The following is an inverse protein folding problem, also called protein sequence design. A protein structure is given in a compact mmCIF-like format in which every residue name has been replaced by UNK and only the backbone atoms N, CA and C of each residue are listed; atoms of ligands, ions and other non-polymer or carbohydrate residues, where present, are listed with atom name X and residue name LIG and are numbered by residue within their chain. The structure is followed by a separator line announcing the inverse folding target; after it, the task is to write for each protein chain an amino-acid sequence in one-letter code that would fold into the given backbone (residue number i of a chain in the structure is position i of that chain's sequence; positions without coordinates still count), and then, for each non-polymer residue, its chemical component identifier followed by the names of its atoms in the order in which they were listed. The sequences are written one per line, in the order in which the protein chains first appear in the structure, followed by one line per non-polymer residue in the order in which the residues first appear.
data_IF_201623676556
#
_entry.id   IF_201623676556
#
_cell.length_a   1.000
_cell.length_b   1.000
_cell.length_c   1.000
_cell.angle_alpha   90.00
_cell.angle_beta   90.00
_cell.angle_gamma   90.00
#
_symmetry.space_group_name_H-M   'P 1'
#
loop_
_entity.id
_entity.type
_entity.pdbx_description
1 polymer ?
#
# COMPACT_ATOMS: atom_id res chain seq x y z
N UNK A 1 10.73 1.55 25.72
CA UNK A 1 9.00 1.73 26.27
C UNK A 1 7.81 1.41 25.80
N UNK A 2 8.29 -0.42 25.68
CA UNK A 2 7.67 -1.14 24.79
C UNK A 2 7.82 -2.76 25.53
N UNK A 3 6.42 -2.61 26.10
CA UNK A 3 6.36 -3.33 27.26
C UNK A 3 6.24 -4.81 26.85
N UNK A 4 5.81 -5.30 25.67
CA UNK A 4 5.56 -6.38 24.74
C UNK A 4 6.45 -6.58 23.89
N UNK A 5 7.61 -5.89 23.86
CA UNK A 5 8.54 -6.41 22.96
C UNK A 5 8.17 -6.54 21.59
N UNK A 6 7.20 -5.64 21.14
CA UNK A 6 6.70 -5.96 19.65
C UNK A 6 7.21 -4.75 18.29
N UNK A 7 7.86 -3.85 19.00
CA UNK A 7 8.43 -2.84 18.25
C UNK A 7 8.10 -1.31 18.40
N UNK A 8 6.18 -1.45 18.60
CA UNK A 8 5.93 -0.62 19.01
C UNK A 8 6.29 0.44 20.51
N UNK A 9 6.16 1.65 20.52
CA UNK A 9 6.20 2.09 21.88
C UNK A 9 5.38 2.59 22.63
N UNK A 10 4.82 1.71 24.00
CA UNK A 10 3.88 1.91 24.66
C UNK A 10 3.50 3.64 24.69
N UNK A 11 3.69 4.47 24.34
CA UNK A 11 3.14 5.95 24.45
C UNK A 11 2.38 6.00 22.88
N UNK A 12 2.56 5.39 21.93
CA UNK A 12 2.36 5.01 20.83
C UNK A 12 0.92 4.65 20.60
N UNK A 13 1.14 3.52 21.11
CA UNK A 13 -0.22 2.69 21.66
C UNK A 13 -1.48 3.05 22.85
N UNK A 14 -0.92 3.77 23.53
CA UNK A 14 -1.50 4.72 24.66
C UNK A 14 -2.35 5.41 23.87
N UNK A 15 -2.00 6.16 22.65
CA UNK A 15 -2.22 7.03 21.93
C UNK A 15 -1.87 8.59 22.68
N UNK A 16 -0.78 8.61 23.17
CA UNK A 16 -0.29 9.66 24.01
C UNK A 16 0.69 10.99 23.17
N UNK A 17 0.17 11.60 23.17
CA UNK A 17 1.06 12.97 22.90
C UNK A 17 1.95 13.68 23.09
N UNK A 18 3.03 12.88 23.13
CA UNK A 18 4.81 12.94 24.00
C UNK A 18 5.90 12.55 22.54
N UNK A 19 5.70 14.11 22.07
CA UNK A 19 6.75 14.02 21.18
C UNK A 19 8.14 13.82 21.63
N UNK A 20 9.03 12.54 21.36
CA UNK A 20 10.40 12.12 21.67
C UNK A 20 10.84 12.75 23.03
N UNK A 21 11.26 12.12 24.26
CA UNK A 21 11.84 12.34 25.13
C UNK A 21 13.28 11.69 24.90
N UNK A 22 14.14 12.47 23.98
CA UNK A 22 14.96 12.52 23.52
C UNK A 22 16.09 11.66 24.02
N UNK A 23 16.09 10.57 24.18
CA UNK A 23 17.36 9.22 24.95
C UNK A 23 16.94 8.24 25.06
N UNK A 24 15.53 8.40 25.46
CA UNK A 24 15.54 6.57 26.43
C UNK A 24 14.41 5.69 25.57
N UNK A 25 14.53 5.93 23.89
CA UNK A 25 13.74 5.13 23.06
C UNK A 25 12.34 4.95 23.51
N UNK A 26 11.48 5.72 24.04
CA UNK A 26 10.38 5.47 24.48
C UNK A 26 9.68 6.99 24.13
N UNK A 27 8.49 6.77 23.15
CA UNK A 27 8.25 7.79 22.33
C UNK A 27 6.71 7.64 22.02
N UNK A 28 5.85 8.94 22.77
CA UNK A 28 4.73 8.78 22.01
C UNK A 28 3.93 9.49 20.68
N UNK A 29 2.46 9.38 20.59
CA UNK A 29 2.17 10.64 19.17
C UNK A 29 3.17 11.72 19.10
N UNK A 30 3.19 11.90 17.89
CA UNK A 30 3.19 13.41 17.32
C UNK A 30 2.26 14.33 17.75
N UNK A 31 2.22 15.78 17.68
CA UNK A 31 1.36 16.30 18.07
C UNK A 31 0.03 16.46 17.34
N UNK A 32 0.16 15.88 15.91
CA UNK A 32 -0.54 15.61 15.15
C UNK A 32 -1.46 14.61 15.20
N UNK A 33 -1.45 14.01 16.22
CA UNK A 33 -1.79 12.52 16.64
C UNK A 33 -1.76 11.18 15.93
N UNK A 34 -2.67 10.56 15.86
CA UNK A 34 -2.36 9.15 15.17
C UNK A 34 -3.86 9.10 14.01
N UNK A 35 -3.49 8.26 12.81
CA UNK A 35 -4.89 7.97 12.14
C UNK A 35 -5.10 6.91 11.93
N UNK A 36 -4.90 5.99 13.25
CA UNK A 36 -5.36 4.21 13.28
C UNK A 36 -7.03 4.29 13.58
N UNK A 37 -7.42 3.60 13.19
CA UNK A 37 -8.78 3.53 12.90
C UNK A 37 -9.37 3.33 14.89
N UNK A 38 -8.72 2.67 15.65
CA UNK A 38 -9.58 2.23 17.09
C UNK A 38 -8.06 2.37 17.69
N UNK A 39 -7.53 3.80 18.22
CA UNK A 39 -6.00 3.53 19.28
C UNK A 39 -6.58 3.19 20.39
N UNK A 40 -8.27 3.07 20.84
CA UNK A 40 -8.40 2.09 22.23
C UNK A 40 -8.39 0.85 22.07
N UNK A 41 -7.76 0.30 21.37
CA UNK A 41 -8.11 -1.46 21.18
C UNK A 41 -6.36 -2.00 21.81
N UNK A 42 -5.77 -1.11 21.05
CA UNK A 42 -4.04 -1.09 21.49
C UNK A 42 -3.82 -1.01 22.79
N UNK A 43 -3.21 -2.07 23.31
CA UNK A 43 -2.69 -2.20 24.93
C UNK A 43 -1.05 -2.65 24.61
N UNK A 44 0.02 -1.58 25.68
CA UNK A 44 1.25 -1.96 25.73
C UNK A 44 1.52 -2.94 26.14
N UNK A 45 0.36 -4.22 26.54
CA UNK A 45 1.05 -5.29 27.04
C UNK A 45 0.64 -6.85 25.89
N UNK A 46 -0.02 -6.46 24.45
CA UNK A 46 -0.77 -6.90 23.96
C UNK A 46 0.16 -6.85 22.60
N UNK A 47 1.40 -7.42 21.77
CA UNK A 47 2.15 -7.43 20.90
C UNK A 47 1.55 -7.33 19.58
N UNK A 48 -0.02 -7.87 19.32
CA UNK A 48 -1.16 -7.96 18.26
C UNK A 48 -2.46 -7.45 18.65
N UNK A 49 -2.42 -6.32 18.83
CA UNK A 49 -3.89 -5.54 19.27
C UNK A 49 -5.15 -5.96 18.64
N UNK A 50 -5.46 -6.39 17.06
CA UNK A 50 -6.21 -6.77 16.42
C UNK A 50 -6.33 -8.38 16.87
N UNK A 51 -5.48 -8.91 16.81
CA UNK A 51 -5.28 -10.42 16.67
C UNK A 51 -4.84 -11.02 15.76
N UNK A 52 -4.56 -10.41 14.58
CA UNK A 52 -4.41 -11.34 13.49
C UNK A 52 -3.45 -12.02 13.12
N UNK A 53 -2.44 -11.66 14.23
CA UNK A 53 -1.51 -12.75 13.83
C UNK A 53 0.46 -11.38 13.41
N UNK A 54 -0.03 -10.58 12.39
CA UNK A 54 0.97 -9.34 12.28
C UNK A 54 1.27 -9.17 13.95
N UNK A 55 2.14 -8.43 14.70
CA UNK A 55 2.85 -7.47 15.86
C UNK A 55 2.31 -6.27 15.16
N UNK A 56 1.91 -5.26 16.48
CA UNK A 56 1.60 -3.69 16.21
C UNK A 56 2.70 -3.07 15.65
N UNK A 57 4.30 -3.22 15.96
CA UNK A 57 5.37 -2.78 15.82
C UNK A 57 5.67 -3.04 14.04
N UNK A 58 5.60 -4.55 13.65
CA UNK A 58 5.57 -4.56 12.20
C UNK A 58 4.47 -4.14 11.34
N UNK A 59 3.49 -3.73 11.58
CA UNK A 59 2.28 -2.96 11.12
C UNK A 59 2.58 -1.39 11.08
N UNK A 60 2.77 -0.85 12.19
CA UNK A 60 3.41 0.65 12.43
C UNK A 60 5.04 0.63 12.07
N UNK A 61 5.98 -0.27 10.96
CA UNK A 61 7.05 -0.64 11.03
C UNK A 61 8.13 0.68 11.41
N UNK A 62 7.17 2.22 10.84
CA UNK A 62 8.19 3.28 11.64
C UNK A 62 7.89 3.59 13.11
N UNK A 63 6.86 3.31 13.82
CA UNK A 63 6.48 3.30 14.89
C UNK A 63 6.22 4.99 15.14
N UNK A 64 6.05 5.71 14.69
CA UNK A 64 5.37 6.85 14.38
C UNK A 64 3.68 7.31 14.63
N UNK A 65 3.05 6.16 14.62
CA UNK A 65 1.59 5.84 15.26
C UNK A 65 0.42 6.84 13.53
N UNK A 66 1.12 6.31 12.28
CA UNK A 66 0.09 6.64 11.58
C UNK A 66 0.75 5.20 10.39
N UNK A 67 -0.56 4.73 9.89
CA UNK A 67 -0.74 4.35 8.82
C UNK A 67 -0.06 5.00 7.66
N UNK A 68 0.86 4.55 7.00
CA UNK A 68 1.80 5.20 5.91
C UNK A 68 1.21 4.07 4.34
N UNK A 69 1.62 4.48 3.50
CA UNK A 69 1.32 3.84 1.69
C UNK A 69 1.63 2.17 2.12
N UNK A 70 3.02 1.49 3.14
CA UNK A 70 3.19 0.48 3.18
C UNK A 70 3.26 -0.02 4.34
N UNK A 71 2.46 0.04 5.47
CA UNK A 71 1.81 -0.01 6.74
C UNK A 71 0.03 -0.77 6.87
N UNK A 72 0.19 -1.24 7.55
CA UNK A 72 -1.49 -2.24 8.12
C UNK A 72 -1.59 -1.24 9.16
N UNK A 73 -2.89 -1.36 9.96
CA UNK A 73 -3.44 -0.43 10.72
C UNK A 73 -3.41 -1.12 11.87
N UNK A 74 -2.43 -1.21 13.36
CA UNK A 74 -2.32 -2.47 14.21
C UNK A 74 -3.71 -2.65 14.91
N UNK A 75 -4.81 -1.64 14.96
CA UNK A 75 -6.30 -2.07 15.19
C UNK A 75 -7.66 -2.50 14.16
N UNK A 76 -7.07 -2.50 13.11
CA UNK A 76 -7.63 -3.64 12.02
C UNK A 76 -7.51 -5.01 11.51
N UNK A 77 -7.22 -6.10 12.01
CA UNK A 77 -7.04 -7.31 11.32
C UNK A 77 -7.20 -7.37 9.68
N UNK A 78 -7.53 -6.34 8.81
CA UNK A 78 -8.08 -6.48 7.52
C UNK A 78 -7.69 -5.36 7.02
N UNK A 79 -7.00 -4.94 7.46
CA UNK A 79 -6.76 -3.23 6.87
C UNK A 79 -7.00 -2.69 4.88
N UNK A 80 -6.92 -3.61 4.21
CA UNK A 80 -7.29 -3.26 2.84
C UNK A 80 -9.25 -3.72 2.80
N UNK A 81 -9.63 -4.52 3.35
CA UNK A 81 -10.71 -4.89 3.48
C UNK A 81 -11.08 -5.92 2.60
N UNK A 82 -10.54 -7.43 1.97
CA UNK A 82 -10.56 -7.43 0.90
C UNK A 82 -10.75 -9.11 1.53
N UNK A 83 -10.90 -9.65 2.70
CA UNK A 83 -11.20 -10.49 3.25
C UNK A 83 -10.21 -11.38 3.82
N UNK A 84 -9.07 -11.38 3.54
CA UNK A 84 -7.95 -12.17 4.54
C UNK A 84 -7.13 -11.20 5.47
N UNK A 85 -6.63 -11.73 6.03
CA UNK A 85 -6.28 -10.95 7.64
C UNK A 85 -4.65 -10.51 7.11
N UNK A 86 -4.31 -8.90 7.57
CA UNK A 86 -2.89 -8.67 7.23
C UNK A 86 -1.72 -9.81 7.60
N UNK A 87 -2.15 -10.41 9.26
CA UNK A 87 -0.42 -11.40 9.01
C UNK A 87 -1.19 -13.12 8.51
N UNK A 88 -2.24 -13.36 7.97
CA UNK A 88 -2.44 -14.33 7.08
C UNK A 88 -1.67 -13.93 5.75
N UNK A 89 -1.37 -12.85 4.74
CA UNK A 89 -1.19 -12.59 4.00
C UNK A 89 0.55 -12.10 4.26
N UNK A 90 1.22 -11.47 5.17
CA UNK A 90 2.27 -11.99 5.26
C UNK A 90 2.89 -12.52 5.72
N UNK A 91 2.47 -13.72 6.10
CA UNK A 91 2.96 -15.50 5.54
C UNK A 91 2.76 -15.99 5.42
N UNK A 92 1.71 -16.12 4.45
CA UNK A 92 0.99 -17.16 3.35
C UNK A 92 0.42 -17.92 3.97
N UNK A 93 -0.29 -18.09 5.67
CA UNK A 93 -0.09 -18.96 6.86
C UNK A 93 -1.86 -18.90 6.86
N UNK A 94 -2.71 -19.56 6.46
CA UNK A 94 -4.00 -19.62 5.61
C UNK A 94 -4.50 -20.25 7.52
N UNK A 95 -3.82 -21.47 7.73
CA UNK A 95 -4.27 -21.92 9.33
C UNK A 95 -3.43 -22.14 9.63
N UNK A 96 -2.84 -20.90 10.19
CA UNK A 96 -2.17 -20.33 11.21
C UNK A 96 -1.15 -21.87 12.36
N UNK A 97 -0.76 -22.42 11.63
CA UNK A 97 0.65 -22.72 11.74
C UNK A 97 1.49 -22.97 12.29
N UNK A 98 1.76 -21.42 11.82
CA UNK A 98 3.46 -20.96 12.00
C UNK A 98 4.26 -20.73 10.79
N UNK A 99 3.75 -22.10 9.90
CA UNK A 99 4.54 -22.06 8.28
C UNK A 99 3.46 -21.62 7.22
N UNK A 100 4.36 -21.03 6.13
CA UNK A 100 3.66 -20.55 4.99
C UNK A 100 2.73 -21.75 4.12
N UNK A 101 1.50 -21.89 3.59
CA UNK A 101 1.12 -23.61 2.97
C UNK A 101 1.48 -23.46 1.54
N UNK A 102 2.44 -22.68 1.26
CA UNK A 102 2.90 -23.08 -0.10
C UNK A 102 4.62 -23.05 -0.08
N UNK A 103 4.83 -23.67 -0.77
CA UNK A 103 6.96 -23.70 -0.98
C UNK A 103 6.93 -22.41 -1.83
N UNK A 104 7.79 -21.16 -0.88
CA UNK A 104 7.67 -20.42 -1.86
C UNK A 104 8.81 -20.04 -3.27
N UNK A 105 9.48 -21.21 -3.10
CA UNK A 105 10.38 -21.44 -4.57
C UNK A 105 9.53 -21.92 -5.51
N UNK A 106 8.39 -22.03 -5.41
CA UNK A 106 6.82 -22.71 -6.38
C UNK A 106 6.46 -21.68 -7.19
N UNK A 107 6.29 -20.27 -5.94
CA UNK A 107 5.67 -19.12 -6.65
C UNK A 107 6.53 -18.66 -7.97
N UNK A 108 5.44 -18.01 -9.06
CA UNK A 108 5.89 -18.21 -10.12
C UNK A 108 5.96 -16.42 -10.17
N UNK A 109 6.76 -15.76 -9.71
CA UNK A 109 7.02 -14.80 -9.54
C UNK A 109 6.39 -13.75 -10.84
N UNK A 110 5.80 -12.52 -10.38
CA UNK A 110 5.08 -11.82 -11.89
C UNK A 110 6.41 -11.12 -11.95
N UNK A 111 6.44 -10.54 -13.73
CA UNK A 111 7.55 -10.42 -14.73
C UNK A 111 8.28 -9.77 -14.24
N UNK A 112 8.04 -8.56 -13.26
CA UNK A 112 8.99 -7.78 -12.38
C UNK A 112 10.17 -8.23 -11.60
N UNK A 113 9.68 -9.79 -10.91
CA UNK A 113 10.78 -10.39 -9.49
C UNK A 113 11.96 -11.24 -10.58
N UNK A 114 13.28 -11.29 -9.71
CA UNK A 114 13.96 -12.39 -9.64
C UNK A 114 13.33 -13.09 -8.73
N UNK A 115 13.97 -14.65 -8.76
CA UNK A 115 13.10 -15.78 -7.30
C UNK A 115 13.30 -15.61 -6.49
N UNK A 116 11.97 -15.30 -5.41
CA UNK A 116 11.67 -14.71 -4.53
C UNK A 116 12.59 -14.43 -2.92
N UNK A 117 13.39 -13.50 -2.87
CA UNK A 117 13.81 -13.40 -1.57
C UNK A 117 12.97 -12.60 -0.60
N UNK A 118 11.52 -12.22 -1.28
CA UNK A 118 10.34 -11.75 0.18
C UNK A 118 9.18 -12.47 -0.10
N UNK A 119 8.13 -12.68 1.10
CA UNK A 119 6.84 -13.86 0.88
C UNK A 119 6.05 -11.90 0.96
N UNK A 120 6.48 -10.78 1.57
CA UNK A 120 5.68 -9.64 1.70
C UNK A 120 5.32 -9.03 0.53
N UNK A 121 6.10 -8.79 -0.43
CA UNK A 121 5.31 -8.32 -1.83
C UNK A 121 5.75 -9.14 -2.97
N UNK A 122 4.50 -9.45 -3.57
CA UNK A 122 4.68 -10.89 -4.55
C UNK A 122 4.55 -10.50 -5.90
N UNK A 123 4.07 -9.51 -6.53
CA UNK A 123 4.07 -8.94 -7.60
C UNK A 123 4.79 -8.02 -8.15
N UNK A 124 5.87 -7.37 -6.84
CA UNK A 124 6.85 -5.90 -6.49
C UNK A 124 6.54 -5.03 -6.90
N UNK A 125 5.49 -4.53 -6.88
CA UNK A 125 4.97 -3.49 -7.49
C UNK A 125 5.64 -2.45 -6.34
N UNK A 126 5.41 -3.11 -5.14
CA UNK A 126 5.98 -2.07 -4.10
C UNK A 126 5.41 -2.07 -2.62
N UNK A 127 3.83 -2.34 -3.03
CA UNK A 127 2.77 -2.66 -2.10
C UNK A 127 3.13 -4.09 -1.61
N UNK A 128 3.41 -4.16 -0.13
CA UNK A 128 2.89 -5.39 0.50
C UNK A 128 1.74 -5.86 0.12
N UNK A 129 1.44 -7.75 0.18
CA UNK A 129 0.50 -8.21 0.13
C UNK A 129 -0.69 -7.85 0.96
N UNK A 130 -0.38 -7.69 2.08
CA UNK A 130 -0.86 -7.06 3.59
C UNK A 130 -2.06 -6.56 3.43
N UNK A 131 -1.98 -4.93 2.05
CA UNK A 131 -2.64 -4.04 2.06
C UNK A 131 -2.57 -4.21 0.57
N UNK A 132 -2.42 -5.09 -0.06
CA UNK A 132 -2.54 -4.91 -1.59
C UNK A 132 -3.57 -5.65 -2.39
N UNK A 133 -4.31 -5.47 -2.86
CA UNK A 133 -6.07 -5.80 -3.55
C UNK A 133 -5.59 -6.61 -4.80
N UNK A 134 -4.67 -7.01 -5.08
CA UNK A 134 -4.29 -8.11 -6.35
C UNK A 134 -3.12 -8.60 -6.03
N UNK A 135 -2.51 -9.49 -5.02
CA UNK A 135 -1.54 -9.57 -4.41
C UNK A 135 -0.25 -10.55 -5.43
N UNK A 136 -0.46 -10.91 -6.30
CA UNK A 136 -0.02 -11.16 -7.73
C UNK A 136 -0.45 -10.50 -9.24
N UNK A 137 -0.65 -9.68 -8.95
CA UNK A 137 -0.84 -8.62 -10.18
C UNK A 137 -1.62 -9.73 -11.58
N UNK A 138 -2.96 -10.55 -11.05
CA UNK A 138 -3.02 -11.41 -12.21
C UNK A 138 -4.16 -11.06 -12.64
N UNK A 139 -4.77 -9.93 -11.75
CA UNK A 139 -6.27 -8.92 -12.42
C UNK A 139 -7.51 -9.77 -11.93
N UNK A 140 -7.11 -10.27 -11.03
CA UNK A 140 -8.12 -10.79 -9.99
C UNK A 140 -8.00 -10.41 -8.63
N UNK A 141 -8.40 -9.88 -7.68
CA UNK A 141 -8.61 -8.95 -6.52
C UNK A 141 -8.71 -10.12 -5.47
N UNK A 142 -7.52 -10.35 -4.28
CA UNK A 142 -7.85 -11.15 -3.26
C UNK A 142 -8.95 -11.60 -2.88
N UNK A 143 -9.65 -10.41 -2.59
CA UNK A 143 -10.98 -10.87 -2.06
C UNK A 143 -12.13 -12.06 -3.36
N UNK A 144 -11.77 -12.38 -4.18
CA UNK A 144 -12.32 -13.33 -4.78
C UNK A 144 -11.32 -14.59 -4.64
N UNK A 145 -10.04 -14.76 -4.34
CA UNK A 145 -9.34 -16.21 -4.32
C UNK A 145 -8.80 -16.08 -2.75
N UNK A 146 -9.10 -15.62 -1.88
CA UNK A 146 -8.32 -15.61 -0.42
C UNK A 146 -9.60 -17.20 0.24
N UNK A 147 -9.88 -18.11 -0.70
CA UNK A 147 -10.32 -19.12 0.04
C UNK A 147 -9.37 -19.98 0.21
N UNK A 148 -8.04 -19.89 0.27
CA UNK A 148 -7.38 -21.14 0.28
C UNK A 148 -7.56 -22.10 -1.70
N UNK A 149 -8.01 -21.31 -2.75
CA UNK A 149 -8.54 -21.93 -3.99
C UNK A 149 -6.93 -21.94 -4.76
N UNK A 150 -6.66 -23.29 -5.77
CA UNK A 150 -5.47 -23.60 -5.76
C UNK A 150 -6.02 -24.39 -7.27
N UNK A 151 -6.41 -23.63 -8.47
CA UNK A 151 -7.56 -23.50 -9.29
C UNK A 151 -6.82 -24.61 -10.47
N UNK A 152 -4.87 -24.35 -10.57
CA UNK A 152 -4.35 -25.29 -11.56
C UNK A 152 -3.25 -26.35 -10.64
N UNK A 153 -4.01 -26.65 -9.13
CA UNK A 153 -3.32 -27.57 -8.27
C UNK A 153 -1.98 -27.98 -8.53
N UNK A 154 -1.51 -26.63 -8.33
CA UNK A 154 -0.12 -26.83 -8.12
C UNK A 154 0.59 -26.26 -6.93
N UNK A 155 -0.21 -26.61 -5.93
CA UNK A 155 0.18 -26.27 -3.91
C UNK A 155 0.61 -25.12 -3.82
N UNK A 156 0.26 -23.84 -4.79
CA UNK A 156 0.26 -22.50 -4.29
C UNK A 156 -1.10 -21.51 -4.18
N UNK A 157 -1.75 -21.20 -3.25
CA UNK A 157 -3.05 -20.47 -3.47
C UNK A 157 -3.01 -19.56 -4.47
N UNK A 158 -4.30 -19.32 -5.44
CA UNK A 158 -4.40 -18.79 -6.23
C UNK A 158 -4.28 -17.08 -5.80
N UNK A 159 -4.24 -16.15 -4.64
CA UNK A 159 -4.11 -15.17 -4.56
C UNK A 159 -2.30 -14.96 -4.24
N UNK A 160 -1.58 -16.06 -4.62
CA UNK A 160 -0.07 -15.94 -4.62
C UNK A 160 0.37 -16.70 -5.82
N UNK A 161 -0.44 -16.95 -7.04
CA UNK A 161 -0.19 -17.40 -8.40
C UNK A 161 -1.16 -16.95 -9.47
N UNK A 162 -0.06 -15.66 -9.97
CA UNK A 162 0.03 -15.19 -11.52
C UNK A 162 -0.36 -16.14 -12.30
N UNK A 163 0.06 -17.36 -12.35
CA UNK A 163 -0.56 -18.35 -13.24
C UNK A 163 -2.02 -18.89 -13.61
N UNK A 164 -2.91 -18.88 -12.35
CA UNK A 164 -3.83 -19.39 -11.85
C UNK A 164 -5.08 -17.75 -11.54
N UNK A 165 -5.96 -17.78 -13.05
CA UNK A 165 -7.05 -16.96 -13.09
C UNK A 165 -7.97 -17.50 -12.42
N UNK A 166 -8.35 -17.30 -11.15
CA UNK A 166 -9.36 -17.79 -10.65
C UNK A 166 -10.53 -16.89 -10.55
N UNK A 167 -10.66 -15.93 -11.26
CA UNK A 167 -11.75 -14.80 -11.23
C UNK A 167 -12.69 -14.95 -12.63
N UNK A 168 -12.37 -16.15 -12.99
CA UNK A 168 -13.51 -16.51 -13.94
C UNK A 168 -15.13 -17.27 -13.54
N UNK A 169 -15.59 -16.48 -13.98
CA UNK A 169 -16.98 -16.89 -13.96
C UNK A 169 -17.06 -17.25 -15.63
N UNK A 170 -17.35 -18.91 -15.92
CA UNK A 170 -17.15 -19.27 -17.04
C UNK A 170 -16.37 -19.14 -17.93
N UNK A 171 -15.96 -20.66 -18.47
CA UNK A 171 -14.94 -21.23 -19.78
C UNK A 171 -14.32 -20.37 -20.21
N UNK A 172 -13.32 -21.21 -20.85
CA UNK A 172 -12.46 -21.63 -22.21
C UNK A 172 -12.65 -20.28 -23.05
N UNK A 173 -12.04 -19.53 -23.20
CA UNK A 173 -12.33 -18.40 -24.72
C UNK A 173 -12.03 -17.25 -24.65
N UNK A 174 -10.79 -16.75 -25.07
CA UNK A 174 -9.99 -16.04 -26.48
C UNK A 174 -10.34 -14.61 -25.89
N UNK A 175 -9.79 -13.65 -25.27
CA UNK A 175 -9.49 -12.66 -26.14
C UNK A 175 -10.47 -11.30 -26.35
N UNK A 176 -10.47 -10.45 -25.25
CA UNK A 176 -11.65 -9.29 -25.84
C UNK A 176 -11.21 -8.53 -24.24
N UNK A 177 -10.54 -6.78 -24.90
CA UNK A 177 -10.04 -5.55 -24.69
C UNK A 177 -11.76 -5.41 -24.01
N UNK A 178 -11.65 -4.55 -22.67
CA UNK A 178 -12.74 -3.82 -22.44
C UNK A 178 -12.80 -2.47 -23.01
N UNK A 179 -13.90 -2.41 -24.17
CA UNK A 179 -13.96 -1.54 -24.75
C UNK A 179 -15.11 -0.85 -24.31
N UNK A 180 -14.94 0.69 -23.84
CA UNK A 180 -16.06 1.42 -23.45
C UNK A 180 -16.78 1.82 -24.57
N UNK A 181 -18.34 1.51 -24.58
CA UNK A 181 -19.37 1.74 -25.72
C UNK A 181 -20.94 1.77 -25.94
N UNK A 182 -21.47 2.64 -25.22
CA UNK A 182 -22.37 2.97 -24.24
C UNK A 182 -23.79 2.15 -25.20
N UNK A 183 -24.93 2.50 -24.20
CA UNK A 183 -26.22 2.57 -25.08
C UNK A 183 -27.07 1.64 -25.34
N UNK A 184 -28.62 1.57 -24.48
CA UNK A 184 -29.42 1.00 -24.73
C UNK A 184 -30.64 0.58 -24.01
N UNK A 185 -31.20 1.41 -23.20
CA UNK A 185 -32.73 1.25 -22.01
C UNK A 185 -33.46 0.13 -22.61
N UNK A 186 -33.97 -0.60 -21.89
CA UNK A 186 -35.69 -1.04 -21.66
C UNK A 186 -35.94 -1.56 -20.71
N UNK A 187 -37.03 -0.62 -20.27
CA UNK A 187 -37.66 -0.97 -18.70
C UNK A 187 -37.86 -2.11 -18.66
N UNK A 188 -38.09 -2.74 -16.85
CA UNK A 188 -39.23 -2.97 -16.25
C UNK A 188 -39.22 -2.97 -14.75
N UNK A 189 -40.16 -2.45 -14.74
CA UNK A 189 -40.89 -1.90 -13.53
C UNK A 189 -41.81 -2.84 -12.84
N UNK A 190 -41.42 -2.87 -11.53
CA UNK A 190 -42.67 -3.44 -9.85
C UNK A 190 -41.46 -3.89 -9.25
N UNK A 191 -41.59 -3.46 -7.97
CA UNK A 191 -42.90 -3.18 -7.10
C UNK A 191 -42.15 -2.47 -5.53
N UNK A 192 -41.69 -1.66 -4.90
CA UNK A 192 -42.22 -0.99 -3.58
C UNK A 192 -41.26 -1.98 -2.45
N UNK A 193 -40.85 -1.30 -1.39
CA UNK A 193 -41.27 -0.53 -0.35
C UNK A 193 -39.97 0.05 0.29
N UNK A 194 -39.69 1.29 1.32
CA UNK A 194 -39.66 2.64 1.19
C UNK A 194 -38.27 3.12 2.04
N UNK A 195 -37.60 4.04 1.13
CA UNK A 195 -36.25 4.29 1.61
C UNK A 195 -36.66 5.64 2.22
N UNK A 196 -36.08 5.87 3.33
CA UNK A 196 -35.93 7.44 4.15
C UNK A 196 -34.67 7.60 3.19
N UNK A 197 -35.42 9.19 3.20
CA UNK A 197 -34.92 10.13 2.23
C UNK A 197 -34.14 10.72 3.19
N UNK A 198 -32.77 11.35 3.51
CA UNK A 198 -32.44 12.43 3.05
C UNK A 198 -30.81 12.84 3.18
N UNK A 199 -30.02 13.52 2.28
CA UNK A 199 -28.99 14.06 2.04
C UNK A 199 -27.56 13.11 2.46
N UNK A 200 -26.85 13.25 0.90
CA UNK A 200 -25.49 12.80 0.83
C UNK A 200 -24.91 13.88 0.38
N UNK A 201 -23.68 14.33 1.14
CA UNK A 201 -22.40 15.55 0.80
C UNK A 201 -21.91 15.43 -0.42
N UNK A 202 -22.28 16.15 -1.21
CA UNK A 202 -21.67 16.62 -2.46
C UNK A 202 -20.16 16.86 -2.59
N UNK A 203 -19.52 15.62 -3.47
CA UNK A 203 -18.79 15.95 -4.35
C UNK A 203 -18.22 14.28 -4.97
N UNK A 204 -18.65 14.35 -6.08
CA UNK A 204 -18.53 13.72 -7.29
C UNK A 204 -19.21 13.86 -8.65
N UNK A 205 -18.10 14.19 -9.36
CA UNK A 205 -18.22 14.80 -10.59
C UNK A 205 -19.13 14.36 -11.55
N UNK A 206 -20.04 15.72 -12.02
CA UNK A 206 -20.87 15.48 -13.16
C UNK A 206 -19.65 15.70 -14.81
N UNK A 207 -19.09 14.89 -15.19
CA UNK A 207 -18.63 15.53 -16.49
C UNK A 207 -19.19 14.92 -17.64
N UNK A 208 -20.24 15.56 -18.07
CA UNK A 208 -20.68 15.68 -19.56
C UNK A 208 -20.10 16.93 -20.32
N UNK A 209 -19.10 16.72 -20.73
CA UNK A 209 -19.07 18.03 -21.92
C UNK A 209 -17.35 17.97 -22.52
N UNK A 210 -17.29 17.89 -23.49
CA UNK A 210 -16.22 17.14 -23.96
C UNK A 210 -14.83 18.58 -24.24
N UNK A 211 -13.50 18.51 -23.94
CA UNK A 211 -12.61 18.88 -24.52
C UNK A 211 -11.57 18.30 -24.36
N UNK A 212 -10.85 18.24 -25.71
CA UNK A 212 -9.67 17.29 -25.86
C UNK A 212 -8.39 18.17 -25.34
N UNK A 213 -7.68 17.21 -24.77
CA UNK A 213 -6.25 18.13 -24.50
C UNK A 213 -5.03 17.06 -24.81
N UNK A 214 -5.01 17.57 -26.36
CA UNK A 214 -3.86 16.99 -27.20
C UNK A 214 -2.36 16.98 -26.68
N UNK A 215 -1.70 16.49 -25.94
CA UNK A 215 -0.60 16.51 -25.84
C UNK A 215 0.10 17.14 -26.87
N UNK A 216 0.54 17.96 -27.86
CA UNK A 216 1.40 18.63 -28.72
C UNK A 216 2.91 18.65 -28.41
N UNK A 217 3.62 17.70 -28.22
CA UNK A 217 5.04 18.55 -28.94
C UNK A 217 5.05 19.94 -29.39
N UNK A 218 6.00 20.47 -28.26
CA UNK A 218 6.77 21.83 -28.98
C UNK A 218 8.24 21.25 -29.62
N UNK A 219 7.91 21.63 -31.09
CA UNK A 219 8.91 21.42 -31.75
C UNK A 219 9.90 22.69 -32.02
N UNK A 220 10.03 23.23 -31.36
CA UNK A 220 11.50 24.93 -31.41
C UNK A 220 12.64 24.28 -31.06
N UNK A 221 13.91 24.49 -32.20
CA UNK A 221 14.91 24.57 -32.44
C UNK A 221 15.75 25.38 -31.36
N UNK A 222 16.17 24.87 -30.05
CA UNK A 222 17.22 25.47 -29.56
C UNK A 222 18.66 25.34 -30.45
N UNK A 223 19.01 27.01 -30.60
CA UNK A 223 20.41 27.29 -31.10
C UNK A 223 21.14 27.16 -30.24
N UNK A 224 22.61 25.97 -30.94
CA UNK A 224 23.73 25.88 -29.78
C UNK A 224 24.65 26.95 -30.16
N UNK A 225 24.05 28.49 -29.79
CA UNK A 225 25.46 29.21 -29.75
C UNK A 225 25.46 30.80 -29.14
N UNK A 226 24.53 30.32 -27.98
CA UNK A 226 24.81 31.10 -26.58
C UNK A 226 25.12 30.49 -25.56
N UNK A 227 26.11 29.42 -25.47
CA UNK A 227 26.79 28.63 -24.08
C UNK A 227 28.00 29.17 -24.25
N UNK A 228 28.70 30.29 -24.47
CA UNK A 228 30.15 30.90 -24.13
C UNK A 228 30.33 31.97 -22.92
N UNK A 229 29.37 32.77 -22.50
CA UNK A 229 29.78 33.71 -21.62
C UNK A 229 29.16 33.93 -20.01
N UNK A 230 29.21 32.70 -19.86
CA UNK A 230 28.61 32.77 -18.39
C UNK A 230 29.17 31.74 -17.81
N UNK A 231 30.19 31.63 -17.78
CA UNK A 231 31.32 31.10 -17.09
C UNK A 231 32.67 31.43 -16.35
N UNK A 232 32.84 32.91 -16.57
CA UNK A 232 33.76 33.51 -16.22
C UNK A 232 33.12 34.21 -14.60
N UNK A 233 32.55 34.74 -14.32
CA UNK A 233 32.07 35.27 -12.72
C UNK A 233 31.90 34.75 -11.73
N UNK A 234 31.90 33.51 -11.78
CA UNK A 234 31.61 32.85 -10.04
C UNK A 234 32.70 32.46 -9.39
N UNK A 235 34.31 32.35 -10.04
CA UNK A 235 35.60 32.16 -9.69
C UNK A 235 36.47 33.45 -8.26
N UNK A 236 35.56 34.63 -7.87
CA UNK A 236 36.39 35.25 -7.36
C UNK A 236 35.54 35.55 -5.55
N UNK A 237 34.88 34.56 -5.13
CA UNK A 237 34.50 34.63 -3.41
C UNK A 237 34.43 33.53 -2.99
N UNK A 238 35.83 32.45 -3.32
CA UNK A 238 35.82 31.63 -2.44
C UNK A 238 37.50 31.81 -1.70
N UNK A 239 38.09 32.72 -2.84
CA UNK A 239 39.70 32.60 -2.08
C UNK A 239 40.03 33.73 -0.98
N UNK A 240 39.22 34.24 0.05
CA UNK A 240 39.21 35.27 0.84
C UNK A 240 39.08 34.90 2.57
N UNK A 241 38.70 33.78 2.55
CA UNK A 241 37.97 33.55 4.27
C UNK A 241 39.39 32.10 4.32
N UNK A 242 39.96 31.90 3.90
CA UNK A 242 41.38 31.01 4.72
C UNK A 242 42.68 31.39 4.52
N UNK A 243 42.82 32.81 5.13
CA UNK A 243 43.96 33.43 5.65
C UNK A 243 44.28 33.88 6.84
N UNK A 244 43.60 34.06 8.21
CA UNK A 244 43.32 34.37 9.51
C UNK A 244 43.82 33.93 10.65
N UNK A 245 44.74 32.83 10.76
CA UNK A 245 45.26 31.77 11.62
C UNK A 245 47.09 31.88 11.45
N UNK A 246 47.61 32.78 12.04
CA UNK A 246 48.90 32.29 12.16
C UNK A 246 49.73 33.82 12.43
N UNK A 247 50.54 34.63 13.42
CA UNK A 247 51.48 34.92 13.55
C UNK A 247 51.62 36.48 13.60
N UNK A 248 51.42 37.48 14.62
CA UNK A 248 52.36 38.01 15.58
C UNK A 248 51.55 39.23 16.39
#
# INVERSE_FOLDING_TARGET
CDSDEDGLSDGVEKGAILPSSAGSGCHGLQAAGTNYNNVHVMDPLNPDSDGDGLMDGVEDANGNGWVDTYESDPSIADTDFDGLSDGVEAKGDFDLDGIPDFELQLVANGPKCSPPEDISDLDCDGVPNWIDIDSDEDGCPDSREGNRTDYNSNTIPDVYDSDAKACTGDDSGGGGSISFGGGGSSNDEQNETPAYSNSTPNWLFDQTGGGACSLVKPATNFNIWMIVFIYSSICLLVAVRKCFKGYC
#
